data_IF_225304034621
#
_entry.id   IF_225304034621
#
_cell.length_a   1.000
_cell.length_b   1.000
_cell.length_c   1.000
_cell.angle_alpha   90.00
_cell.angle_beta   90.00
_cell.angle_gamma   90.00
#
_symmetry.space_group_name_H-M   'P 1'
#
loop_
_entity.id
_entity.type
_entity.pdbx_description
1 polymer ?
#
# COMPACT_ATOMS: atom_id res chain seq x y z
N UNK A 1 8.50 -2.97 -7.50
CA UNK A 1 8.78 -1.73 -7.77
C UNK A 1 8.95 -0.73 -6.46
N UNK A 2 9.63 0.09 -6.07
CA UNK A 2 9.20 1.45 -5.26
C UNK A 2 9.40 2.64 -5.63
N UNK A 3 8.77 3.29 -5.24
CA UNK A 3 8.56 4.53 -5.25
C UNK A 3 9.36 5.57 -3.76
N UNK A 4 10.46 6.11 -3.81
CA UNK A 4 10.60 7.04 -2.68
C UNK A 4 11.26 7.64 -2.77
N UNK A 5 11.53 8.74 -1.68
CA UNK A 5 12.42 10.42 -1.70
C UNK A 5 12.67 10.43 -0.30
N UNK A 6 13.80 10.27 -0.53
CA UNK A 6 14.95 9.23 -1.30
C UNK A 6 14.39 8.04 -0.84
N UNK A 7 15.22 6.76 -1.30
CA UNK A 7 15.65 5.57 -0.94
C UNK A 7 16.64 5.70 0.00
N UNK A 8 16.70 5.07 1.08
CA UNK A 8 16.91 5.15 2.21
C UNK A 8 18.05 3.57 2.28
N UNK A 9 17.53 2.57 1.92
CA UNK A 9 18.06 1.59 1.61
C UNK A 9 18.48 0.80 -0.01
N UNK A 10 19.35 0.37 -0.24
CA UNK A 10 19.28 -0.67 -1.48
C UNK A 10 18.43 -1.82 -1.03
N UNK A 11 18.03 -2.06 -1.60
CA UNK A 11 16.71 -3.17 -1.87
C UNK A 11 17.00 -4.30 -2.96
N UNK A 12 17.70 -5.44 -2.55
CA UNK A 12 17.75 -6.55 -3.48
C UNK A 12 16.83 -6.95 -4.40
N UNK A 13 16.93 -7.08 -5.51
CA UNK A 13 15.37 -7.16 -6.58
C UNK A 13 14.55 -7.08 -6.46
N UNK A 14 14.21 -5.28 -6.11
CA UNK A 14 13.32 -3.87 -5.94
C UNK A 14 13.52 -3.09 -7.19
N UNK A 15 13.08 -2.94 -7.73
CA UNK A 15 13.58 -1.59 -8.40
C UNK A 15 13.27 -0.71 -7.92
N UNK A 16 13.97 0.60 -7.33
CA UNK A 16 13.74 1.59 -6.35
C UNK A 16 13.82 3.02 -7.34
N UNK A 17 12.78 4.02 -7.54
CA UNK A 17 12.54 4.68 -8.12
C UNK A 17 12.72 5.90 -7.67
N UNK A 18 13.48 6.99 -7.15
CA UNK A 18 13.66 8.29 -5.91
C UNK A 18 12.45 9.04 -6.96
N UNK A 19 11.63 9.75 -5.73
CA UNK A 19 11.04 10.76 -6.76
C UNK A 19 12.15 12.13 -5.91
N UNK A 20 11.62 13.61 -6.82
CA UNK A 20 12.73 14.59 -6.43
C UNK A 20 11.40 15.54 -7.37
N UNK A 21 10.42 16.28 -6.33
CA UNK A 21 9.86 17.19 -6.78
C UNK A 21 10.58 18.25 -7.36
N UNK A 22 11.31 18.72 -6.20
CA UNK A 22 12.52 20.04 -6.96
C UNK A 22 12.76 19.80 -7.99
N UNK A 23 13.45 18.34 -8.45
CA UNK A 23 14.00 18.31 -9.81
C UNK A 23 13.09 17.98 -10.96
N UNK A 24 11.73 18.38 -10.72
CA UNK A 24 10.60 17.50 -11.49
C UNK A 24 10.09 16.30 -11.54
N UNK A 25 10.57 15.42 -10.80
CA UNK A 25 10.66 13.92 -10.89
C UNK A 25 8.98 13.69 -9.66
N UNK A 26 8.15 13.54 -10.29
CA UNK A 26 6.55 13.77 -9.28
C UNK A 26 6.42 12.55 -8.82
N UNK A 27 5.55 12.21 -8.32
CA UNK A 27 5.27 10.68 -7.86
C UNK A 27 3.92 10.54 -9.45
N UNK A 28 3.52 11.24 -9.84
CA UNK A 28 1.78 10.86 -10.96
C UNK A 28 2.94 10.55 -12.39
N UNK A 29 4.42 10.98 -12.76
CA UNK A 29 5.00 11.00 -13.80
C UNK A 29 5.58 9.74 -13.26
N UNK A 30 6.70 9.54 -12.25
CA UNK A 30 7.14 7.96 -11.89
C UNK A 30 5.81 7.19 -11.82
N UNK A 31 4.71 7.17 -11.40
CA UNK A 31 3.76 6.38 -11.00
C UNK A 31 3.51 5.91 -12.44
N UNK A 32 3.37 6.69 -13.75
CA UNK A 32 3.05 6.30 -15.19
C UNK A 32 4.48 5.54 -16.04
N UNK A 33 5.43 5.97 -15.22
CA UNK A 33 6.32 4.93 -15.88
C UNK A 33 6.71 3.83 -15.18
N UNK A 34 5.98 3.54 -13.87
CA UNK A 34 5.67 2.21 -13.20
C UNK A 34 4.64 1.43 -14.19
N UNK A 35 3.91 1.70 -14.15
CA UNK A 35 2.55 1.13 -14.55
C UNK A 35 2.59 0.57 -16.46
N UNK A 36 3.87 1.38 -17.20
CA UNK A 36 4.28 0.56 -18.07
C UNK A 36 5.01 -0.82 -17.83
N UNK A 37 6.29 -1.08 -16.88
CA UNK A 37 7.01 -2.27 -16.54
C UNK A 37 5.62 -3.40 -16.00
N UNK A 38 4.85 -2.99 -16.01
CA UNK A 38 3.71 -4.22 -15.53
C UNK A 38 3.90 -5.01 -13.99
N UNK A 39 3.88 -3.97 -12.94
CA UNK A 39 4.77 -4.25 -11.79
C UNK A 39 3.65 -5.63 -11.18
N UNK A 40 3.79 -6.45 -10.08
CA UNK A 40 2.93 -6.99 -9.48
C UNK A 40 2.52 -6.34 -8.30
N UNK A 41 3.84 -5.85 -7.46
CA UNK A 41 3.96 -5.06 -6.02
C UNK A 41 4.37 -3.61 -6.36
N UNK A 42 3.98 -2.66 -5.90
CA UNK A 42 4.32 -1.42 -5.64
C UNK A 42 4.33 -1.15 -4.13
N UNK A 43 5.25 -0.17 -3.88
CA UNK A 43 5.88 0.46 -2.68
C UNK A 43 6.12 1.59 -2.90
N UNK A 44 5.20 2.43 -2.13
CA UNK A 44 5.11 4.04 -2.12
C UNK A 44 5.76 4.32 -0.58
N UNK A 45 7.53 4.55 -0.49
CA UNK A 45 7.95 4.88 0.23
C UNK A 45 7.17 5.66 1.86
N UNK A 46 6.47 7.06 1.34
CA UNK A 46 5.44 7.63 3.01
C UNK A 46 4.23 8.09 1.44
N UNK A 47 3.15 8.00 2.38
CA UNK A 47 1.70 8.99 2.34
C UNK A 47 1.59 10.46 2.61
N UNK A 48 2.09 11.46 2.00
CA UNK A 48 2.03 12.79 3.04
C UNK A 48 1.18 13.76 2.72
N UNK A 49 0.95 13.53 1.07
CA UNK A 49 -0.09 14.55 0.70
C UNK A 49 -1.12 13.77 -0.11
N UNK A 50 -2.29 14.87 -0.52
CA UNK A 50 -3.69 14.21 -1.25
C UNK A 50 -3.10 13.42 -2.55
N UNK A 51 -1.59 13.97 -3.02
CA UNK A 51 -1.00 13.54 -4.17
C UNK A 51 -0.91 12.20 -4.62
N UNK A 52 0.08 11.42 -3.21
CA UNK A 52 0.37 10.29 -3.06
C UNK A 52 -0.78 9.45 -2.56
N UNK A 53 -1.41 10.21 -1.64
CA UNK A 53 -2.32 9.25 -1.07
C UNK A 53 -3.54 8.53 -2.28
N UNK A 54 -4.32 9.52 -3.47
CA UNK A 54 -4.73 9.65 -4.50
C UNK A 54 -3.57 8.32 -5.61
N UNK A 55 -2.74 8.23 -5.59
CA UNK A 55 -1.60 7.50 -6.16
C UNK A 55 -1.58 6.51 -5.70
N UNK A 56 -1.56 6.05 -4.41
CA UNK A 56 -1.82 4.78 -3.85
C UNK A 56 -3.12 4.20 -4.43
N UNK A 57 -4.14 5.15 -3.99
CA UNK A 57 -5.67 4.46 -4.31
C UNK A 57 -6.01 4.03 -5.92
N UNK A 58 -5.49 4.91 -6.71
CA UNK A 58 -5.40 4.48 -8.26
C UNK A 58 -4.74 2.78 -8.59
N UNK A 59 -3.26 2.67 -8.38
CA UNK A 59 -2.97 1.62 -8.25
C UNK A 59 -3.22 0.61 -7.51
N UNK A 60 -3.79 0.25 -6.31
CA UNK A 60 -4.90 -0.56 -5.84
C UNK A 60 -6.09 -0.51 -6.77
N UNK A 61 -6.62 0.52 -7.14
CA UNK A 61 -7.73 0.19 -8.01
C UNK A 61 -7.80 -1.01 -9.27
N UNK A 62 -6.35 -0.54 -9.79
CA UNK A 62 -5.92 -0.93 -11.18
C UNK A 62 -5.37 -2.62 -10.37
N UNK A 63 -5.29 -2.82 -9.95
CA UNK A 63 -5.15 -4.36 -9.38
C UNK A 63 -3.48 -4.42 -9.02
N UNK A 64 -3.04 -3.72 -8.51
CA UNK A 64 -1.34 -3.95 -7.97
C UNK A 64 -1.67 -4.20 -6.86
N UNK A 65 -0.78 -4.91 -6.16
CA UNK A 65 -0.48 -4.77 -4.51
C UNK A 65 0.40 -3.75 -3.91
N UNK A 66 -0.43 -2.99 -3.24
CA UNK A 66 0.28 -1.62 -2.75
C UNK A 66 0.51 -1.49 -1.56
N UNK A 67 1.71 -1.48 -0.94
CA UNK A 67 2.22 -1.20 -0.02
C UNK A 67 2.58 0.60 0.53
N UNK A 68 2.13 1.05 1.72
CA UNK A 68 2.75 2.43 1.94
C UNK A 68 2.98 2.78 3.22
N UNK A 69 3.81 3.54 3.59
CA UNK A 69 4.18 4.19 4.87
C UNK A 69 3.15 5.33 5.04
N UNK A 70 2.61 5.58 6.18
CA UNK A 70 1.50 6.76 6.48
C UNK A 70 2.19 6.95 8.17
N UNK A 71 2.53 8.15 8.58
CA UNK A 71 2.71 8.68 10.09
C UNK A 71 1.32 8.95 10.68
N UNK A 72 1.23 7.79 11.69
CA UNK A 72 0.26 7.46 12.26
C UNK A 72 0.04 6.91 13.50
N UNK A 73 -0.76 6.88 14.93
CA UNK A 73 0.32 6.21 16.05
C UNK A 73 -1.33 5.17 16.22
N UNK A 74 -2.68 4.71 15.55
CA UNK A 74 -3.31 3.83 15.75
C UNK A 74 -3.50 3.40 13.96
N UNK A 75 -4.57 2.54 14.24
CA UNK A 75 -4.76 2.00 13.02
C UNK A 75 -6.28 3.37 12.37
N UNK A 76 -6.79 3.39 13.43
CA UNK A 76 -7.77 4.49 12.90
C UNK A 76 -7.70 5.54 12.56
N UNK A 77 -6.50 5.95 13.47
CA UNK A 77 -5.79 7.30 12.63
C UNK A 77 -4.87 7.58 11.91
N UNK A 78 -4.94 6.08 10.96
CA UNK A 78 -4.10 6.27 9.62
C UNK A 78 -5.41 6.03 8.45
N UNK A 79 -6.43 5.42 8.97
CA UNK A 79 -7.65 5.73 8.21
C UNK A 79 -8.09 7.09 8.08
N UNK A 80 -8.57 7.75 9.10
CA UNK A 80 -9.25 9.31 9.27
C UNK A 80 -7.80 10.25 8.60
N UNK A 81 -6.52 10.01 8.26
CA UNK A 81 -5.94 10.80 7.88
C UNK A 81 -5.79 10.13 6.08
N UNK A 82 -6.13 8.79 5.77
CA UNK A 82 -6.62 8.81 4.07
C UNK A 82 -7.64 9.28 3.95
N UNK A 83 -8.71 9.54 4.68
CA UNK A 83 -9.83 10.46 4.57
C UNK A 83 -9.37 11.87 4.63
N UNK A 84 -8.46 12.46 5.59
CA UNK A 84 -8.43 13.97 5.30
C UNK A 84 -8.07 14.13 4.34
N UNK A 85 -7.18 13.49 3.38
CA UNK A 85 -6.27 13.61 2.17
C UNK A 85 -7.59 13.57 1.27
N UNK A 86 -8.80 13.16 1.44
CA UNK A 86 -9.76 13.21 0.74
C UNK A 86 -10.00 11.85 -0.43
N UNK A 87 -9.42 11.04 0.20
CA UNK A 87 -9.95 9.71 0.03
C UNK A 87 -11.76 8.88 0.53
N UNK A 88 -12.24 8.91 -0.65
CA UNK A 88 -13.62 8.28 -0.29
C UNK A 88 -13.46 7.65 0.69
N UNK A 89 -14.54 6.98 1.66
CA UNK A 89 -14.66 5.89 2.42
C UNK A 89 -15.03 4.65 1.59
N UNK A 90 -16.11 4.65 0.95
CA UNK A 90 -15.81 3.31 0.07
C UNK A 90 -15.51 3.06 -0.90
N UNK A 91 -14.36 4.05 -1.95
CA UNK A 91 -12.76 3.63 -2.38
C UNK A 91 -12.04 3.13 -1.26
N UNK A 92 -11.35 3.57 -0.34
CA UNK A 92 -10.66 3.04 0.60
C UNK A 92 -11.19 1.68 1.45
N UNK A 93 -12.61 1.57 1.89
CA UNK A 93 -12.97 0.54 1.90
C UNK A 93 -13.06 -0.82 1.10
N UNK A 94 -12.50 -0.70 0.11
CA UNK A 94 -12.46 -1.64 -1.52
C UNK A 94 -11.39 -2.35 -1.37
N UNK A 95 -10.31 -1.10 -1.16
CA UNK A 95 -8.93 -1.30 -1.75
C UNK A 95 -8.20 -1.68 -0.32
N UNK A 96 -8.45 -0.70 0.48
CA UNK A 96 -7.50 -1.24 1.79
C UNK A 96 -7.81 -2.48 2.28
N UNK A 97 -6.37 -3.31 2.83
CA UNK A 97 -6.67 -4.94 3.40
C UNK A 97 -5.90 -4.88 4.67
N UNK A 98 -5.55 -4.09 5.11
CA UNK A 98 -4.77 -4.40 6.41
C UNK A 98 -3.80 -2.43 7.10
N UNK A 99 -3.62 -2.67 8.05
CA UNK A 99 -2.65 -1.83 8.57
C UNK A 99 -1.78 -2.18 9.32
N UNK A 100 -0.42 -1.67 9.32
CA UNK A 100 0.40 -2.17 10.50
C UNK A 100 0.52 -0.91 11.47
N UNK A 101 0.49 -0.81 12.63
CA UNK A 101 0.88 0.66 13.52
C UNK A 101 2.00 0.24 14.09
N UNK A 102 3.47 0.70 13.85
CA UNK A 102 4.66 0.49 14.63
C UNK A 102 5.25 0.81 15.55
N UNK A 103 5.77 0.89 17.20
CA UNK A 103 6.00 1.36 17.59
C UNK A 103 7.22 1.02 18.81
N UNK A 104 8.45 1.57 18.82
CA UNK A 104 9.36 1.48 19.58
C UNK A 104 9.30 1.85 21.05
N UNK A 105 9.44 0.86 21.73
CA UNK A 105 9.65 0.54 23.46
C UNK A 105 10.62 0.42 23.61
N UNK A 106 11.05 1.40 24.31
CA UNK A 106 12.43 1.45 25.37
C UNK A 106 12.38 0.89 26.42
N UNK A 107 12.65 -0.55 26.70
CA UNK A 107 12.49 -1.00 28.00
C UNK A 107 13.95 -1.25 28.57
N UNK A 108 14.66 -1.14 29.72
CA UNK A 108 15.93 -1.59 30.22
C UNK A 108 17.17 -1.62 29.74
N UNK A 109 17.29 -0.89 28.57
CA UNK A 109 18.52 -1.06 27.21
C UNK A 109 18.26 -1.79 26.43
N UNK A 110 16.75 -2.21 25.61
CA UNK A 110 17.04 -2.74 25.07
C UNK A 110 15.43 -2.31 24.29
N UNK A 111 15.87 -1.99 23.14
CA UNK A 111 14.79 -1.86 21.50
C UNK A 111 13.37 -2.92 21.45
N UNK A 112 12.29 -2.85 21.76
CA UNK A 112 11.51 -3.41 21.10
C UNK A 112 10.49 -3.40 20.24
N UNK A 113 10.27 -3.92 19.53
CA UNK A 113 9.45 -3.16 18.39
C UNK A 113 7.88 -3.90 18.75
N UNK A 114 6.98 -2.98 19.45
CA UNK A 114 5.53 -3.30 19.30
C UNK A 114 4.66 -3.15 17.76
N UNK A 115 3.84 -3.94 17.41
CA UNK A 115 3.19 -3.96 16.11
C UNK A 115 2.01 -4.01 16.67
N UNK A 116 0.77 -3.54 15.74
CA UNK A 116 -0.66 -3.61 15.78
C UNK A 116 -1.13 -3.74 14.56
N UNK A 117 -1.81 -4.95 14.39
CA UNK A 117 -1.64 -5.35 13.13
C UNK A 117 -3.62 -5.58 12.83
N UNK A 118 -4.22 -5.10 12.05
CA UNK A 118 -5.44 -5.07 11.71
C UNK A 118 -5.65 -5.18 10.03
N UNK A 119 -6.41 -6.28 9.99
CA UNK A 119 -6.54 -6.65 8.82
C UNK A 119 -8.44 -6.01 8.61
N UNK A 120 -8.91 -5.78 7.46
CA UNK A 120 -9.86 -5.00 7.16
C UNK A 120 -11.21 -5.80 6.67
N UNK A 121 -12.29 -6.62 7.03
CA UNK A 121 -12.98 -7.19 6.77
C UNK A 121 -14.27 -6.70 6.01
N UNK A 122 -14.39 -6.86 4.51
CA UNK A 122 -15.43 -6.35 3.72
C UNK A 122 -16.75 -6.78 4.08
N UNK A 123 -17.03 -7.96 4.89
CA UNK A 123 -18.77 -8.82 5.47
C UNK A 123 -19.03 -7.88 6.83
N UNK A 124 -17.96 -7.23 7.43
CA UNK A 124 -18.05 -6.47 8.25
C UNK A 124 -17.87 -4.66 8.02
N UNK A 125 -17.46 -4.63 7.24
CA UNK A 125 -17.01 -3.17 6.92
C UNK A 125 -16.53 -2.42 8.07
N UNK A 126 -15.48 -3.20 8.42
CA UNK A 126 -14.80 -2.94 9.30
C UNK A 126 -13.58 -3.39 9.78
N UNK A 127 -12.40 -3.40 10.25
CA UNK A 127 -11.12 -4.20 10.98
C UNK A 127 -11.17 -5.33 12.41
N UNK A 128 -10.78 -6.04 12.08
CA UNK A 128 -10.21 -7.46 12.47
C UNK A 128 -8.75 -6.89 13.13
N UNK A 129 -8.53 -7.13 14.42
CA UNK A 129 -7.00 -6.80 14.77
C UNK A 129 -6.62 -8.21 14.85
N UNK A 130 -5.65 -8.32 14.19
CA UNK A 130 -5.08 -9.73 14.62
C UNK A 130 -3.30 -9.73 14.65
N UNK A 131 -3.22 -10.57 15.55
CA UNK A 131 -1.78 -10.66 15.89
C UNK A 131 -1.04 -11.59 15.16
N UNK A 132 -0.99 -12.04 13.70
CA UNK A 132 -0.55 -12.64 12.79
C UNK A 132 -0.25 -11.75 11.50
N UNK A 133 1.04 -10.85 11.63
CA UNK A 133 1.14 -9.94 10.09
C UNK A 133 1.40 -11.09 8.99
N UNK A 134 2.03 -11.75 9.18
CA UNK A 134 2.70 -12.93 7.83
C UNK A 134 1.23 -13.40 7.47
N UNK A 135 -0.20 -13.44 8.63
CA UNK A 135 -1.13 -13.88 7.38
C UNK A 135 -1.91 -12.78 6.77
N UNK A 136 -1.72 -11.59 7.30
CA UNK A 136 -2.70 -10.61 6.52
C UNK A 136 -2.06 -10.12 5.06
N UNK A 137 -0.35 -10.47 4.91
CA UNK A 137 0.41 -9.94 4.15
C UNK A 137 -0.03 -11.21 3.07
N UNK A 138 0.19 -12.34 3.53
CA UNK A 138 -0.89 -13.59 3.12
C UNK A 138 -2.00 -13.84 2.04
N UNK A 139 -2.64 -13.20 2.93
CA UNK A 139 -4.23 -13.32 2.64
C UNK A 139 -3.97 -12.02 1.33
N UNK A 140 -3.83 -10.98 1.30
CA UNK A 140 -3.62 -9.56 0.45
C UNK A 140 -2.81 -10.37 -1.10
N UNK A 141 -1.44 -10.81 -0.51
CA UNK A 141 -0.99 -11.38 -2.10
C UNK A 141 -2.11 -12.48 -2.82
N UNK A 142 -3.23 -13.29 -2.00
CA UNK A 142 -3.74 -14.01 -2.83
C UNK A 142 -4.53 -13.94 -3.63
N UNK A 143 -4.97 -12.55 -2.92
CA UNK A 143 -6.27 -11.74 -3.23
C UNK A 143 -5.90 -11.08 -4.84
N UNK A 144 -4.53 -10.50 -4.14
CA UNK A 144 -4.01 -10.13 -6.10
C UNK A 144 -3.88 -10.78 -6.87
N UNK A 145 -3.31 -12.06 -6.76
CA UNK A 145 -3.36 -13.48 -7.46
C UNK A 145 -4.95 -13.86 -8.00
N UNK A 146 -5.47 -13.71 -7.43
CA UNK A 146 -7.20 -13.84 -7.45
C UNK A 146 -7.53 -13.26 -8.62
N UNK A 147 -7.50 -12.02 -8.38
CA UNK A 147 -7.66 -11.09 -9.53
C UNK A 147 -7.28 -10.70 -10.77
N UNK A 148 -5.90 -11.12 -10.87
CA UNK A 148 -5.13 -11.25 -11.81
C UNK A 148 -5.18 -12.31 -12.60
N UNK A 149 -5.64 -13.25 -12.04
CA UNK A 149 -6.26 -14.39 -12.87
C UNK A 149 -7.38 -14.42 -13.63
N UNK A 150 -8.51 -13.78 -12.48
CA UNK A 150 -9.57 -13.04 -13.22
C UNK A 150 -9.90 -12.16 -14.37
N UNK A 151 -8.69 -11.33 -14.41
CA UNK A 151 -8.91 -10.60 -14.96
C UNK A 151 -8.05 -10.84 -16.96
N UNK A 152 -7.17 -11.97 -16.52
CA UNK A 152 -6.51 -12.70 -17.87
C UNK A 152 -7.59 -14.14 -18.46
N UNK A 153 -8.88 -14.28 -17.96
CA UNK A 153 -9.45 -14.90 -17.81
C UNK A 153 -10.76 -14.17 -18.66
N UNK A 154 -11.09 -12.77 -18.35
CA UNK A 154 -11.51 -11.73 -19.06
C UNK A 154 -10.77 -11.17 -20.44
N UNK A 155 -9.61 -11.24 -20.80
CA UNK A 155 -9.05 -10.95 -21.77
C UNK A 155 -8.81 -12.13 -22.62
N UNK A 156 -9.29 -13.69 -22.54
CA UNK A 156 -9.32 -14.39 -23.66
C UNK A 156 -10.41 -14.89 -23.96
N UNK A 157 -11.59 -14.45 -23.79
CA UNK A 157 -12.96 -14.90 -24.00
C UNK A 157 -13.62 -13.10 -25.10
N UNK A 158 -12.58 -12.95 -25.15
CA UNK A 158 -13.10 -11.67 -26.67
C UNK A 158 -12.40 -11.57 -27.73
N UNK A 159 -12.22 -12.89 -28.31
CA UNK A 159 -11.95 -13.41 -29.94
C UNK A 159 -12.68 -14.53 -29.87
N UNK A 160 -13.61 -13.86 -30.69
CA UNK A 160 -14.59 -15.18 -30.92
C UNK A 160 -15.47 -14.35 -31.81
#
# INVERSE_FOLDING_TARGET
VSLEDPPEYVIPNVTQIQIDEVQGRSFDEALQKVFRQDPDVLMIGEIRDVVSAKTAIRASLTGHLVFATLHASTVEAAVLRLLDFGIEEKILSSVLKGVVVQDLNHFENQVNLLADVAEFNDEKNGFNHCTNYSEVVANSIREMYKFRKNKLHLSKGVVG
#
